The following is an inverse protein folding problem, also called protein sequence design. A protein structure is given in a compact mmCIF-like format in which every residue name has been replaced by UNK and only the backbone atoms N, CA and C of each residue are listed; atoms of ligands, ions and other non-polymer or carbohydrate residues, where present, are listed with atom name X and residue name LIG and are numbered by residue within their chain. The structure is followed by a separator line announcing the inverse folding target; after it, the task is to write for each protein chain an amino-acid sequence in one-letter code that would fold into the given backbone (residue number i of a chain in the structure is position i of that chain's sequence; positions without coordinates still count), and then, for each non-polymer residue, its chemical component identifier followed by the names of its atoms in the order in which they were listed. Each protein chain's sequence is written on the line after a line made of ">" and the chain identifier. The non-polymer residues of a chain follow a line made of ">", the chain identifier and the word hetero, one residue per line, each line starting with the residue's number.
data_IF_028171401827
#
_entry.id   IF_028171401827
#
_cell.length_a   1.000
_cell.length_b   1.000
_cell.length_c   1.000
_cell.angle_alpha   90.00
_cell.angle_beta   90.00
_cell.angle_gamma   90.00
#
_symmetry.space_group_name_H-M   'P 1'
#
loop_
_entity.id
_entity.type
_entity.pdbx_description
1 polymer ?
#
# COMPACT_ATOMS: atom_id res chain seq x y z
N UNK A 1 -26.37 -7.32 0.68
CA UNK A 1 -25.85 -6.95 -0.47
C UNK A 1 -24.42 -6.61 -0.45
N UNK A 2 -23.50 -7.07 -0.45
CA UNK A 2 -22.50 -6.28 0.23
C UNK A 2 -21.61 -5.01 -0.46
N UNK A 3 -21.45 -4.30 -0.32
CA UNK A 3 -21.25 -3.31 -1.07
C UNK A 3 -19.31 -2.71 -1.64
N UNK A 4 -18.38 -3.91 -1.07
CA UNK A 4 -17.21 -3.79 -1.19
C UNK A 4 -16.22 -4.50 -2.16
N UNK A 5 -17.58 -5.68 -2.87
CA UNK A 5 -16.60 -6.45 -3.77
C UNK A 5 -15.71 -5.83 -5.18
N UNK A 6 -16.16 -4.58 -5.16
CA UNK A 6 -15.44 -3.66 -6.71
C UNK A 6 -15.89 -2.07 -5.98
N UNK A 7 -15.09 -1.58 -4.62
CA UNK A 7 -14.87 -0.38 -4.61
C UNK A 7 -14.43 -0.10 -6.57
N UNK A 8 -15.01 1.09 -7.01
CA UNK A 8 -14.75 1.45 -8.13
C UNK A 8 -13.35 2.15 -7.88
N UNK A 9 -12.15 1.91 -7.09
CA UNK A 9 -11.47 2.09 -6.53
C UNK A 9 -10.05 0.96 -6.12
N UNK A 10 -8.57 1.62 -6.19
CA UNK A 10 -7.42 0.51 -5.27
C UNK A 10 -6.31 1.20 -5.33
N UNK A 11 -5.78 1.65 -4.08
CA UNK A 11 -4.00 1.28 -4.17
C UNK A 11 -3.77 0.33 -3.64
N UNK A 12 -2.67 -0.23 -4.44
CA UNK A 12 -1.36 -0.83 -3.93
C UNK A 12 -0.25 -0.42 -3.50
N UNK A 13 -0.07 -0.73 -2.12
CA UNK A 13 1.20 -0.65 -1.78
C UNK A 13 2.38 -0.49 -2.65
N UNK A 14 3.38 0.84 -2.83
CA UNK A 14 4.29 0.94 -3.46
C UNK A 14 4.14 0.87 -4.87
N UNK A 15 2.83 1.33 -5.56
CA UNK A 15 1.97 1.36 -6.90
C UNK A 15 2.28 3.04 -6.85
N UNK A 16 1.82 3.30 -5.70
CA UNK A 16 2.13 4.54 -5.67
C UNK A 16 1.25 5.89 -6.66
N UNK A 17 0.17 4.81 -6.80
CA UNK A 17 -1.22 4.93 -8.06
C UNK A 17 -2.48 4.60 -7.05
N UNK A 18 -3.43 5.85 -7.02
CA UNK A 18 -5.22 5.44 -6.67
C UNK A 18 -5.63 5.20 -7.77
N UNK A 19 -6.00 4.16 -8.43
CA UNK A 19 -6.88 3.55 -9.58
C UNK A 19 -8.35 3.98 -8.86
N UNK A 20 -9.11 4.65 -9.34
CA UNK A 20 -10.61 4.77 -9.70
C UNK A 20 -11.76 4.48 -10.30
N UNK A 21 -12.46 3.42 -10.11
CA UNK A 21 -13.46 2.74 -11.10
C UNK A 21 -14.18 3.71 -11.61
N UNK A 22 -14.90 3.23 -13.61
CA UNK A 22 -15.32 4.19 -14.03
C UNK A 22 -16.95 4.51 -13.40
N UNK A 23 -17.15 3.78 -12.87
CA UNK A 23 -18.37 3.86 -12.23
C UNK A 23 -18.22 5.18 -10.94
N UNK A 24 -17.26 5.18 -10.37
CA UNK A 24 -17.38 6.37 -9.53
C UNK A 24 -16.17 7.54 -9.84
N UNK A 25 -16.66 7.93 -10.76
CA UNK A 25 -15.83 9.27 -11.32
C UNK A 25 -15.33 10.28 -10.20
N UNK A 26 -14.27 10.65 -9.74
CA UNK A 26 -13.87 11.69 -8.95
C UNK A 26 -13.26 12.68 -9.31
N UNK A 27 -12.87 12.61 -10.55
CA UNK A 27 -12.13 13.63 -11.51
C UNK A 27 -13.28 13.83 -12.69
N UNK A 28 -13.69 15.08 -13.04
CA UNK A 28 -14.31 15.28 -14.40
C UNK A 28 -13.04 16.23 -15.71
N UNK A 29 -12.71 16.01 -16.54
CA UNK A 29 -12.30 16.09 -17.77
C UNK A 29 -11.68 17.91 -17.58
N UNK A 30 -11.15 18.37 -17.38
CA UNK A 30 -10.33 19.91 -16.93
C UNK A 30 -11.47 20.52 -16.01
N UNK A 31 -12.03 19.91 -14.80
CA UNK A 31 -11.90 20.48 -13.81
C UNK A 31 -11.49 19.28 -12.47
N UNK A 32 -10.67 19.56 -12.15
CA UNK A 32 -9.68 18.80 -10.46
C UNK A 32 -10.80 20.00 -9.67
N UNK A 33 -11.24 18.57 -8.78
CA UNK A 33 -11.68 19.20 -7.18
C UNK A 33 -12.48 18.26 -6.55
N UNK A 34 -11.67 18.12 -5.22
CA UNK A 34 -11.93 17.85 -4.50
C UNK A 34 -13.70 17.85 -3.62
N UNK A 35 -14.08 18.93 -4.21
CA UNK A 35 -15.08 19.99 -3.50
C UNK A 35 -16.14 19.45 -4.61
N UNK A 36 -16.53 18.96 -5.51
CA UNK A 36 -17.18 18.43 -6.01
C UNK A 36 -17.83 17.07 -5.88
N UNK A 37 -17.44 16.17 -5.53
CA UNK A 37 -17.41 14.57 -4.72
C UNK A 37 -18.69 14.93 -4.11
N UNK A 38 -19.98 14.12 -4.54
CA UNK A 38 -20.96 13.55 -3.43
C UNK A 38 -20.33 12.84 -2.25
N UNK A 39 -20.70 12.39 -1.24
CA UNK A 39 -20.20 11.73 0.11
C UNK A 39 -19.52 10.33 -0.29
N UNK A 40 -20.21 9.21 -0.97
CA UNK A 40 -19.75 7.96 -1.27
C UNK A 40 -18.75 8.28 -2.30
N UNK A 41 -18.18 9.33 -2.96
CA UNK A 41 -17.24 9.08 -4.29
C UNK A 41 -16.32 9.58 -3.06
N UNK A 42 -16.85 10.90 -2.60
CA UNK A 42 -15.37 11.29 -1.12
C UNK A 42 -14.54 10.05 -0.32
N UNK A 43 -16.31 9.31 -0.04
CA UNK A 43 -15.51 8.20 1.47
C UNK A 43 -14.62 7.19 0.54
N UNK A 44 -14.70 6.50 -0.87
CA UNK A 44 -14.18 5.61 -1.71
C UNK A 44 -12.88 6.59 -1.90
N UNK A 45 -12.34 7.56 -2.51
CA UNK A 45 -11.30 8.65 -2.79
C UNK A 45 -10.45 8.69 -1.08
N UNK A 46 -11.32 9.02 0.21
CA UNK A 46 -10.22 8.96 1.47
C UNK A 46 -10.13 7.49 1.39
N UNK A 47 -10.81 6.36 1.50
CA UNK A 47 -9.90 4.72 1.67
C UNK A 47 -8.82 4.58 1.12
N UNK A 48 -8.82 4.87 -0.33
CA UNK A 48 -7.59 4.56 -0.78
C UNK A 48 -6.48 5.85 -0.79
N UNK A 49 -6.86 7.09 -0.44
CA UNK A 49 -6.00 8.29 0.16
C UNK A 49 -5.20 7.67 1.35
N UNK A 50 -6.14 6.89 2.24
CA UNK A 50 -5.59 6.55 3.55
C UNK A 50 -5.08 5.23 3.80
N UNK A 51 -4.95 4.53 2.51
CA UNK A 51 -3.72 3.43 2.29
C UNK A 51 -2.79 4.01 1.70
N UNK A 52 -2.53 4.76 0.72
CA UNK A 52 -1.41 5.86 0.60
C UNK A 52 -0.59 6.58 1.31
N UNK A 53 -1.74 7.19 2.34
CA UNK A 53 -0.84 8.00 3.13
C UNK A 53 -0.23 6.89 4.77
N UNK A 54 -0.84 6.14 4.90
CA UNK A 54 -0.19 4.70 5.85
C UNK A 54 0.81 4.64 4.96
N UNK A 55 0.59 3.97 3.69
CA UNK A 55 2.13 3.60 2.96
C UNK A 55 3.56 4.22 3.05
N UNK A 56 3.24 5.62 2.99
CA UNK A 56 4.42 6.84 2.51
C UNK A 56 4.49 7.38 4.17
N UNK A 57 3.92 7.13 5.45
CA UNK A 57 4.16 8.10 6.44
C UNK A 57 4.49 7.11 7.73
N UNK A 58 4.07 5.77 7.34
CA UNK A 58 4.35 4.94 8.67
C UNK A 58 5.68 4.13 8.19
N UNK A 59 6.41 3.75 9.09
CA UNK A 59 7.67 2.35 9.36
C UNK A 59 6.95 1.30 8.39
N UNK A 60 5.80 0.70 8.73
CA UNK A 60 5.78 -0.50 8.40
C UNK A 60 5.24 -0.32 6.83
N UNK A 61 4.66 0.99 6.61
CA UNK A 61 4.41 1.25 5.38
C UNK A 61 6.30 1.35 4.55
N UNK A 62 7.61 2.17 4.61
CA UNK A 62 8.16 2.05 4.49
C UNK A 62 9.45 0.43 4.35
N UNK A 63 9.40 -0.15 5.63
CA UNK A 63 10.18 -1.11 5.62
C UNK A 63 9.44 -2.25 4.48
N UNK A 64 8.16 -2.19 3.88
CA UNK A 64 8.01 -2.55 2.75
C UNK A 64 8.70 -2.37 1.17
N UNK A 65 8.73 -0.73 1.01
CA UNK A 65 9.55 -0.62 0.23
C UNK A 65 11.44 -0.92 0.87
N UNK A 66 11.74 -0.98 1.70
CA UNK A 66 12.92 -1.10 1.52
C UNK A 66 13.12 -2.91 1.22
N UNK A 67 12.18 -4.06 1.38
CA UNK A 67 11.95 -5.22 1.36
C UNK A 67 12.27 -5.16 -0.57
N UNK A 68 11.09 -4.61 -1.35
CA UNK A 68 11.10 -4.38 -2.61
C UNK A 68 12.44 -4.33 -3.16
N UNK A 69 13.12 -2.89 -2.51
CA UNK A 69 14.56 -2.41 -3.09
C UNK A 69 15.27 -3.77 -3.25
N UNK A 70 15.04 -4.40 -1.85
CA UNK A 70 16.36 -6.10 -2.03
C UNK A 70 15.68 -6.68 -3.13
N UNK A 71 14.36 -6.98 -3.34
CA UNK A 71 13.99 -7.85 -4.37
C UNK A 71 14.20 -7.29 -5.91
N UNK A 72 14.26 -5.68 -5.90
CA UNK A 72 14.72 -5.10 -7.40
C UNK A 72 16.20 -5.64 -7.26
N UNK A 73 16.73 -5.67 -6.18
CA UNK A 73 18.34 -5.77 -6.56
C UNK A 73 18.68 -7.18 -7.13
N UNK A 74 18.31 -7.75 -6.27
CA UNK A 74 18.24 -9.50 -6.68
C UNK A 74 17.78 -9.38 -8.24
N UNK A 75 16.55 -8.91 -8.67
CA UNK A 75 16.26 -9.12 -9.98
C UNK A 75 17.09 -8.36 -11.06
N UNK A 76 17.89 -7.39 -10.49
CA UNK A 76 18.76 -6.88 -11.45
C UNK A 76 20.05 -7.56 -11.88
N UNK A 77 20.42 -8.51 -10.64
CA UNK A 77 21.27 -9.70 -11.20
C UNK A 77 20.78 -10.64 -12.04
N UNK A 78 19.81 -11.19 -12.01
CA UNK A 78 19.40 -11.97 -13.52
C UNK A 78 18.88 -11.42 -15.03
N UNK A 79 18.95 -9.83 -14.58
CA UNK A 79 19.09 -9.25 -16.50
C UNK A 79 20.52 -9.66 -17.54
N UNK A 80 19.96 -10.04 -18.07
CA UNK A 80 20.85 -10.48 -19.31
C UNK A 80 21.64 -9.35 -20.39
N UNK A 81 22.55 -8.63 -20.56
CA UNK A 81 23.10 -7.82 -21.68
C UNK A 81 22.35 -8.02 -22.92
N UNK A 82 20.80 -7.38 -23.05
CA UNK A 82 19.58 -7.82 -23.70
C UNK A 82 18.26 -7.95 -23.27
N UNK A 83 18.06 -7.24 -22.15
CA UNK A 83 16.72 -6.65 -21.07
C UNK A 83 15.28 -7.63 -21.28
N UNK A 84 16.33 -8.90 -20.95
CA UNK A 84 15.22 -10.20 -20.43
C UNK A 84 15.96 -11.06 -19.43
N UNK A 85 15.21 -11.02 -18.40
CA UNK A 85 15.37 -11.36 -17.20
C UNK A 85 15.59 -13.07 -17.36
N UNK A 86 16.93 -13.48 -17.39
CA UNK A 86 16.87 -15.52 -17.74
C UNK A 86 16.24 -15.59 -16.35
N UNK A 87 15.49 -16.23 -15.76
CA UNK A 87 14.97 -16.90 -14.71
C UNK A 87 15.96 -17.09 -14.00
N UNK A 88 15.65 -16.53 -12.58
CA UNK A 88 16.87 -16.76 -11.61
C UNK A 88 17.20 -18.38 -11.23
N UNK A 89 16.90 -19.22 -11.79
CA UNK A 89 17.45 -20.81 -12.21
C UNK A 89 19.43 -20.65 -11.90
N UNK A 90 19.71 -19.55 -11.97
CA UNK A 90 21.32 -19.50 -12.09
C UNK A 90 21.80 -19.02 -10.86
N UNK A 91 20.86 -18.84 -9.70
CA UNK A 91 21.09 -17.90 -8.79
C UNK A 91 22.08 -19.16 -7.68
N UNK A 92 23.19 -17.58 -7.46
CA UNK A 92 23.85 -18.51 -6.43
C UNK A 92 22.81 -19.20 -5.08
N UNK A 93 22.89 -20.23 -4.55
CA UNK A 93 22.24 -20.73 -3.03
C UNK A 93 22.09 -18.87 -2.37
N UNK A 94 23.21 -18.37 -2.16
CA UNK A 94 23.01 -17.27 -1.49
C UNK A 94 21.47 -16.06 -1.65
N UNK A 95 21.57 -15.91 -3.19
CA UNK A 95 20.96 -15.32 -3.68
C UNK A 95 19.26 -15.43 -3.45
N UNK A 96 19.29 -17.29 -3.51
CA UNK A 96 18.12 -17.92 -3.50
C UNK A 96 17.39 -17.73 -2.07
N UNK A 97 18.85 -17.90 -0.85
CA UNK A 97 18.32 -17.29 0.01
C UNK A 97 18.11 -16.48 0.88
N UNK A 98 18.38 -15.21 -0.21
CA UNK A 98 17.96 -14.06 0.24
C UNK A 98 16.59 -13.35 -0.63
N UNK A 99 16.39 -14.09 -1.73
CA UNK A 99 15.13 -14.04 -2.24
C UNK A 99 13.59 -14.32 -1.46
N UNK A 100 14.15 -15.74 -0.57
CA UNK A 100 13.08 -16.65 0.34
C UNK A 100 12.82 -16.30 1.60
N UNK A 101 13.87 -15.27 1.95
CA UNK A 101 14.02 -14.71 3.38
C UNK A 101 12.68 -13.47 3.06
N UNK A 102 13.17 -12.60 1.69
CA UNK A 102 12.47 -11.24 1.09
C UNK A 102 10.80 -11.81 1.31
N UNK A 103 10.65 -12.91 0.99
CA UNK A 103 9.40 -13.15 0.64
C UNK A 103 8.76 -13.60 2.04
N UNK A 104 9.61 -14.25 2.35
CA UNK A 104 8.55 -14.54 3.81
C UNK A 104 8.52 -13.46 4.89
N UNK A 105 9.44 -12.53 4.80
CA UNK A 105 9.19 -11.45 5.48
C UNK A 105 8.07 -10.43 4.54
N UNK A 106 8.26 -10.27 3.54
CA UNK A 106 6.75 -9.72 3.21
C UNK A 106 5.40 -10.43 3.25
N UNK A 107 5.49 -11.47 3.64
CA UNK A 107 4.36 -12.50 4.04
C UNK A 107 4.21 -12.46 5.78
N UNK A 108 5.17 -12.14 6.56
CA UNK A 108 4.63 -12.11 7.55
C UNK A 108 4.40 -10.42 7.97
N UNK A 109 5.10 -9.44 7.52
CA UNK A 109 4.87 -8.10 7.76
C UNK A 109 3.25 -7.92 6.64
N UNK A 110 2.79 -7.94 5.29
CA UNK A 110 1.65 -8.09 5.31
C UNK A 110 0.16 -8.72 6.01
N UNK A 111 0.65 -10.18 6.47
CA UNK A 111 -0.16 -11.28 6.42
C UNK A 111 -1.16 -11.48 5.73
N UNK A 112 -2.54 -12.55 5.48
CA UNK A 112 -3.04 -13.09 5.04
C UNK A 112 -4.23 -12.11 4.62
N UNK A 113 -4.47 -11.81 3.15
CA UNK A 113 -5.53 -11.08 2.54
C UNK A 113 -7.22 -11.85 2.61
N UNK A 114 -6.98 -13.77 2.74
CA UNK A 114 -8.42 -13.92 2.84
C UNK A 114 -7.90 -15.19 3.77
N UNK A 115 -8.43 -15.85 5.02
CA UNK A 115 -8.29 -16.98 5.70
C UNK A 115 -7.65 -17.87 5.10
N UNK A 116 -6.83 -18.83 5.70
CA UNK A 116 -6.28 -20.18 5.35
C UNK A 116 -7.27 -20.73 4.91
N UNK A 117 -6.91 -21.27 3.29
CA UNK A 117 -8.27 -22.27 2.60
C UNK A 117 -9.01 -21.49 2.19
N UNK A 118 -9.38 -20.33 2.47
CA UNK A 118 -10.58 -19.73 1.77
C UNK A 118 -10.30 -18.97 0.55
N UNK A 119 -11.39 -19.23 -0.75
CA UNK A 119 -10.64 -18.39 -2.06
C UNK A 119 -11.73 -17.00 -1.76
N UNK A 120 -11.31 -15.94 -2.66
CA UNK A 120 -12.41 -15.44 -2.54
C UNK A 120 -13.52 -15.23 -2.72
N UNK A 121 -14.17 -16.07 -3.38
CA UNK A 121 -15.63 -16.25 -3.62
C UNK A 121 -16.14 -16.35 -1.85
N UNK A 122 -15.82 -17.72 -1.87
CA UNK A 122 -15.99 -18.11 -0.10
C UNK A 122 -15.83 -17.05 0.48
N UNK A 123 -14.87 -16.12 0.80
CA UNK A 123 -15.05 -14.99 2.03
C UNK A 123 -16.47 -14.35 1.20
N UNK A 124 -16.48 -14.15 0.38
CA UNK A 124 -17.96 -13.28 0.21
C UNK A 124 -19.45 -13.88 0.95
N UNK A 125 -19.36 -15.00 1.01
CA UNK A 125 -20.32 -15.89 1.58
C UNK A 125 -20.62 -16.17 3.31
N UNK A 126 -19.04 -15.55 3.85
CA UNK A 126 -18.84 -15.30 5.11
C UNK A 126 -19.91 -14.15 5.68
N UNK A 127 -20.74 -15.01 6.67
CA UNK A 127 -21.81 -13.87 7.12
C UNK A 127 -21.72 -13.25 8.81
N UNK A 128 -20.70 -14.01 9.28
CA UNK A 128 -20.33 -13.88 10.08
C UNK A 128 -19.08 -14.46 10.91
N UNK A 129 -17.80 -13.44 11.91
CA UNK A 129 -16.84 -14.68 12.35
C UNK A 129 -16.77 -14.19 13.83
N UNK A 130 -15.99 -14.87 14.45
CA UNK A 130 -16.11 -15.02 16.05
C UNK A 130 -14.13 -15.83 16.09
N UNK A 131 -13.29 -14.19 16.66
CA UNK A 131 -12.15 -14.88 16.90
C UNK A 131 -11.81 -15.78 18.75
N UNK A 132 -11.40 -16.54 18.43
CA UNK A 132 -11.85 -18.03 19.33
C UNK A 132 -9.88 -17.82 19.71
N UNK A 133 -9.07 -17.41 19.10
CA UNK A 133 -7.60 -17.33 19.81
C UNK A 133 -6.84 -16.51 19.05
N UNK A 134 -5.59 -16.27 19.78
CA UNK A 134 -4.36 -15.52 19.88
C UNK A 134 -2.97 -15.51 19.98
N UNK A 135 -2.79 -16.54 18.93
CA UNK A 135 -1.37 -16.86 19.03
C UNK A 135 -0.06 -15.75 18.43
N UNK A 136 1.02 -15.79 18.93
CA UNK A 136 2.48 -15.40 18.73
C UNK A 136 3.55 -16.45 18.50
N UNK A 137 3.64 -16.26 16.83
CA UNK A 137 4.86 -16.99 16.40
C UNK A 137 5.80 -15.85 16.56
N UNK A 138 6.91 -16.18 17.01
CA UNK A 138 8.38 -15.68 16.33
C UNK A 138 9.32 -16.43 15.58
N UNK A 139 9.79 -15.75 14.72
CA UNK A 139 10.31 -15.97 13.59
C UNK A 139 11.82 -15.56 13.94
N UNK A 140 12.83 -15.86 13.73
CA UNK A 140 14.19 -14.70 13.45
C UNK A 140 14.72 -14.98 12.26
N UNK A 141 15.34 -13.45 12.10
CA UNK A 141 15.97 -13.12 10.37
C UNK A 141 17.41 -12.87 10.37
N UNK A 142 18.39 -12.51 9.53
CA UNK A 142 18.70 -11.80 9.29
C UNK A 142 18.72 -11.44 8.11
N UNK A 143 18.54 -9.86 8.12
CA UNK A 143 18.28 -9.41 6.75
C UNK A 143 19.05 -7.91 6.69
N UNK A 144 19.65 -7.90 5.71
CA UNK A 144 21.00 -6.90 5.33
C UNK A 144 21.97 -7.32 6.07
N UNK A 145 22.08 -8.06 6.99
CA UNK A 145 23.13 -8.46 7.66
C UNK A 145 23.10 -7.95 8.86
N UNK A 146 21.74 -7.16 9.49
CA UNK A 146 21.45 -7.17 10.53
C UNK A 146 20.86 -8.29 11.00
N UNK A 147 20.93 -8.81 12.22
CA UNK A 147 19.39 -9.33 13.08
C UNK A 147 17.97 -8.66 13.40
N UNK A 148 17.22 -9.25 12.88
CA UNK A 148 16.19 -9.18 12.75
C UNK A 148 15.23 -9.85 13.32
N UNK A 149 14.49 -9.81 14.56
CA UNK A 149 13.34 -10.59 14.90
C UNK A 149 11.71 -10.49 14.25
N UNK A 150 11.09 -11.66 13.63
CA UNK A 150 9.67 -11.04 12.57
C UNK A 150 8.90 -11.57 14.26
N UNK A 151 8.29 -10.90 14.07
CA UNK A 151 6.63 -11.59 15.28
C UNK A 151 5.59 -11.84 14.33
N UNK A 152 5.32 -12.82 14.12
CA UNK A 152 3.72 -13.10 13.34
C UNK A 152 3.06 -12.99 14.31
N UNK A 153 1.31 -12.77 13.95
CA UNK A 153 0.28 -13.02 14.74
C UNK A 153 -1.25 -14.09 13.67
N UNK A 154 -0.91 -15.03 14.52
CA UNK A 154 -1.51 -15.96 13.74
C UNK A 154 -3.33 -16.04 14.64
N UNK A 155 -4.63 -15.74 14.24
CA UNK A 155 -5.62 -15.27 14.65
C UNK A 155 -6.36 -16.85 14.47
N UNK A 156 -6.60 -17.77 15.47
CA UNK A 156 -7.60 -18.95 15.03
C UNK A 156 -9.16 -18.12 15.32
N UNK A 157 -10.01 -18.47 14.84
CA UNK A 157 -11.84 -17.69 14.29
C UNK A 157 -12.65 -19.05 14.12
N UNK A 158 -13.78 -19.14 14.49
CA UNK A 158 -15.09 -19.78 13.97
C UNK A 158 -15.51 -18.45 12.70
N UNK A 159 -15.77 -18.67 11.63
CA UNK A 159 -16.66 -18.44 10.92
C UNK A 159 -18.00 -18.86 10.10
N UNK A 160 -18.82 -18.56 10.37
CA UNK A 160 -20.25 -19.20 9.64
C UNK A 160 -20.39 -18.64 8.18
N UNK A 161 -21.11 -18.91 7.71
CA UNK A 161 -21.24 -19.43 6.04
C UNK A 161 -22.67 -19.91 6.37
N UNK A 162 -23.80 -19.67 5.08
CA UNK A 162 -24.89 -20.45 4.89
C UNK A 162 -25.00 -21.96 5.01
N UNK A 163 -24.21 -22.54 4.82
CA UNK A 163 -24.22 -23.90 5.01
C UNK A 163 -23.21 -24.61 6.23
N UNK A 164 -22.55 -23.83 6.52
CA UNK A 164 -21.16 -24.35 7.44
C UNK A 164 -20.51 -23.53 8.37
N UNK A 165 -20.53 -24.03 9.40
CA UNK A 165 -19.64 -23.74 10.77
C UNK A 165 -17.99 -23.76 10.62
N UNK A 166 -16.99 -22.96 10.15
CA UNK A 166 -15.79 -23.83 10.28
C UNK A 166 -14.57 -22.76 10.91
N UNK A 167 -13.82 -23.65 11.40
CA UNK A 167 -12.43 -22.76 12.04
C UNK A 167 -11.43 -23.13 11.32
N UNK A 168 -10.89 -21.67 11.06
CA UNK A 168 -9.50 -21.73 10.42
C UNK A 168 -8.75 -20.33 10.93
N UNK A 169 -7.45 -20.39 10.19
CA UNK A 169 -6.87 -19.42 11.18
C UNK A 169 -6.86 -18.06 9.86
N UNK A 170 -6.12 -16.93 10.33
CA UNK A 170 -5.58 -15.76 9.80
C UNK A 170 -4.08 -15.13 9.96
N UNK A 171 -3.69 -14.66 9.33
CA UNK A 171 -2.19 -14.13 9.80
C UNK A 171 -2.67 -12.79 9.52
N UNK A 172 -2.65 -12.11 10.98
CA UNK A 172 -3.38 -10.73 11.26
C UNK A 172 -1.83 -10.18 11.06
N UNK A 173 -1.42 -8.78 9.88
CA UNK A 173 -0.35 -8.23 9.66
C UNK A 173 -0.81 -6.82 8.92
N UNK A 174 -0.12 -6.06 8.42
CA UNK A 174 -0.21 -4.79 7.66
C UNK A 174 -1.18 -4.89 6.55
N UNK A 175 -2.00 -5.58 6.05
CA UNK A 175 -2.92 -5.45 5.16
C UNK A 175 -3.90 -5.57 5.64
N UNK A 176 -4.43 -6.31 6.95
CA UNK A 176 -5.68 -5.82 7.56
C UNK A 176 -6.15 -4.90 8.48
N UNK A 177 -4.56 -4.39 9.10
CA UNK A 177 -4.66 -2.99 9.80
C UNK A 177 -5.05 -1.85 8.55
N UNK A 178 -4.09 -1.86 7.59
CA UNK A 178 -4.46 -1.29 6.09
C UNK A 178 -5.90 -0.53 6.07
N UNK A 179 -6.97 -1.96 5.80
CA UNK A 179 -8.30 -2.20 5.18
C UNK A 179 -8.87 -1.82 6.51
N UNK A 180 -9.04 -2.45 8.01
CA UNK A 180 -9.43 -1.71 8.67
C UNK A 180 -9.40 -0.73 8.83
N UNK A 181 -8.30 -0.27 9.17
CA UNK A 181 -8.42 2.00 8.98
C UNK A 181 -9.24 2.49 8.27
N UNK A 182 -8.76 2.03 7.24
CA UNK A 182 -9.06 2.57 5.78
C UNK A 182 -10.64 2.79 6.12
N UNK A 183 -11.58 1.35 6.32
CA UNK A 183 -12.76 1.07 6.52
C UNK A 183 -13.25 1.80 7.63
N UNK A 184 -12.72 1.99 8.74
CA UNK A 184 -13.66 2.81 10.05
C UNK A 184 -13.35 4.06 9.60
N UNK A 185 -12.14 5.22 8.63
CA UNK A 185 -11.99 6.38 8.13
C UNK A 185 -13.55 6.39 7.45
N UNK A 186 -13.59 5.24 6.42
CA UNK A 186 -14.52 5.70 5.25
C UNK A 186 -15.98 5.94 6.13
N UNK A 187 -16.31 5.05 6.89
CA UNK A 187 -17.60 4.77 7.66
C UNK A 187 -17.42 6.40 8.71
N UNK A 188 -16.47 6.74 8.54
CA UNK A 188 -16.62 8.18 9.48
C UNK A 188 -16.58 9.50 8.54
N UNK A 189 -16.22 9.71 7.08
CA UNK A 189 -16.73 10.06 6.23
C UNK A 189 -18.21 9.44 6.21
N UNK A 190 -19.11 9.01 5.79
CA UNK A 190 -20.04 8.08 5.62
C UNK A 190 -21.19 8.89 6.59
N UNK A 191 -20.55 8.80 7.60
CA UNK A 191 -21.78 9.38 8.94
C UNK A 191 -21.84 10.72 8.68
N UNK A 192 -20.41 11.04 8.53
CA UNK A 192 -20.93 13.11 8.34
C UNK A 192 -21.87 13.27 7.66
N UNK A 193 -22.71 12.53 6.46
CA UNK A 193 -23.79 12.94 6.15
C UNK A 193 -25.17 12.29 6.38
N UNK A 194 -24.99 12.13 7.51
CA UNK A 194 -26.20 11.11 8.14
C UNK A 194 -26.99 12.60 9.03
N UNK A 195 -28.28 12.92 8.58
CA UNK A 195 -29.33 13.96 9.43
C UNK A 195 -29.62 13.40 10.79
N UNK A 196 -29.37 11.92 11.06
CA UNK A 196 -30.04 11.81 12.05
C UNK A 196 -28.64 11.17 12.72
N UNK A 197 -27.25 11.17 12.66
CA UNK A 197 -25.76 11.12 13.22
C UNK A 197 -26.12 9.15 13.11
N UNK A 198 -26.82 8.13 12.96
CA UNK A 198 -27.20 6.99 12.64
C UNK A 198 -25.88 6.62 11.44
N UNK A 199 -25.02 5.66 12.14
CA UNK A 199 -23.49 5.13 11.26
C UNK A 199 -23.94 4.36 10.24
N UNK A 200 -22.81 4.72 9.24
CA UNK A 200 -23.03 3.77 7.60
C UNK A 200 -22.93 2.50 8.29
N UNK A 201 -24.49 1.56 8.14
CA UNK A 201 -24.39 0.37 8.27
C UNK A 201 -22.68 -0.19 8.10
N UNK A 202 -22.66 -1.58 8.49
CA UNK A 202 -21.19 -2.50 7.80
C UNK A 202 -21.95 -2.80 7.11
N UNK A 203 -21.04 -2.56 5.98
CA UNK A 203 -20.98 -2.49 3.97
C UNK A 203 -20.12 -2.99 3.70
N UNK A 204 -19.23 -3.66 4.29
CA UNK A 204 -18.03 -4.32 3.83
C UNK A 204 -17.79 -5.56 3.77
N UNK A 205 -17.53 -6.92 3.52
CA UNK A 205 -16.86 -7.98 3.80
C UNK A 205 -16.36 -7.77 4.87
N UNK A 206 -16.28 -8.93 5.60
CA UNK A 206 -15.56 -9.33 7.11
C UNK A 206 -14.19 -9.23 7.31
N UNK A 207 -13.49 -10.03 6.31
CA UNK A 207 -12.02 -9.87 5.80
C UNK A 207 -11.88 -9.19 4.61
N UNK A 208 -11.06 -8.62 4.58
CA UNK A 208 -10.05 -8.29 5.66
C UNK A 208 -10.15 -7.29 6.67
N UNK A 209 -11.53 -6.39 6.18
CA UNK A 209 -12.06 -4.58 6.98
C UNK A 209 -12.24 -4.51 8.30
N UNK A 210 -12.62 -6.26 8.74
CA UNK A 210 -13.59 -6.08 10.04
C UNK A 210 -12.71 -6.76 11.40
N UNK A 211 -11.32 -7.26 11.00
CA UNK A 211 -10.40 -8.36 11.49
C UNK A 211 -9.84 -7.47 12.42
N UNK A 212 -9.66 -5.95 12.30
CA UNK A 212 -8.89 -5.15 13.39
C UNK A 212 -9.76 -4.76 14.32
N UNK A 213 -11.15 -4.90 14.27
CA UNK A 213 -11.81 -4.26 15.03
C UNK A 213 -12.15 -5.62 15.98
N UNK A 214 -12.67 -6.57 15.26
CA UNK A 214 -13.02 -7.89 16.12
C UNK A 214 -11.96 -8.30 16.88
N UNK A 215 -10.67 -7.89 16.57
CA UNK A 215 -9.76 -8.26 17.17
C UNK A 215 -9.54 -7.46 18.93
N UNK A 216 -9.56 -6.14 18.68
CA UNK A 216 -10.00 -5.19 19.72
C UNK A 216 -11.44 -5.41 20.52
N UNK A 217 -12.87 -6.13 19.90
CA UNK A 217 -13.58 -6.28 20.91
C UNK A 217 -13.32 -7.62 21.39
N UNK A 218 -12.39 -8.45 20.92
CA UNK A 218 -11.71 -9.94 21.41
C UNK A 218 -11.83 -9.46 23.02
N UNK A 219 -10.38 -8.55 23.15
CA UNK A 219 -9.95 -7.65 24.46
C UNK A 219 -11.11 -7.36 25.39
N UNK A 220 -11.83 -6.42 24.68
CA UNK A 220 -12.67 -5.30 25.52
C UNK A 220 -14.27 -5.47 25.16
N UNK A 221 -14.74 -5.28 26.68
CA UNK A 221 -16.30 -5.13 25.95
C UNK A 221 -16.89 -4.17 25.38
N UNK A 222 -16.12 -3.19 25.68
CA UNK A 222 -16.75 -1.29 24.77
C UNK A 222 -15.39 -0.47 24.51
N UNK A 223 -14.97 -0.66 23.35
CA UNK A 223 -14.12 0.67 22.77
C UNK A 223 -14.57 1.45 21.61
N UNK A 224 -14.20 2.80 21.64
CA UNK A 224 -14.27 3.44 20.66
C UNK A 224 -13.21 3.07 19.43
N UNK A 225 -14.65 4.14 18.21
CA UNK A 225 -13.90 4.04 17.26
C UNK A 225 -12.60 4.65 16.85
N UNK A 226 -12.20 5.57 17.68
CA UNK A 226 -11.17 6.62 18.14
C UNK A 226 -10.37 5.98 18.22
N UNK A 227 -10.46 5.24 19.40
CA UNK A 227 -9.53 4.03 20.31
C UNK A 227 -8.68 3.47 19.25
N UNK A 228 -9.83 2.38 18.65
CA UNK A 228 -9.62 1.48 17.48
C UNK A 228 -8.56 2.30 16.52
N UNK A 229 -8.85 3.22 15.80
CA UNK A 229 -7.90 3.79 15.03
C UNK A 229 -6.66 4.19 15.16
N UNK A 230 -6.28 4.83 16.92
CA UNK A 230 -5.19 5.19 17.42
C UNK A 230 -4.47 4.20 17.80
N UNK A 231 -4.70 2.92 18.07
CA UNK A 231 -3.96 1.79 18.82
C UNK A 231 -3.92 1.43 17.07
N UNK A 232 -4.47 1.21 16.47
CA UNK A 232 -4.32 0.72 15.34
C UNK A 232 -3.15 1.23 14.40
N UNK A 233 -3.49 2.92 14.54
CA UNK A 233 -2.25 3.39 13.55
C UNK A 233 -0.69 3.50 14.28
N UNK A 234 -1.04 3.85 15.60
CA UNK A 234 0.29 3.19 16.64
C UNK A 234 0.96 1.63 16.15
N UNK A 235 0.28 0.42 15.99
CA UNK A 235 0.56 -0.51 15.51
C UNK A 235 1.96 -0.34 14.06
N UNK A 236 1.06 0.55 13.16
CA UNK A 236 2.00 0.48 12.02
C UNK A 236 3.76 1.68 11.72
N UNK A 237 3.74 1.87 13.57
CA UNK A 237 4.85 2.32 13.60
C UNK A 237 6.11 1.30 14.09
N UNK A 238 6.25 0.12 14.05
CA UNK A 238 6.40 -0.94 14.68
C UNK A 238 6.73 -1.97 13.13
N UNK A 239 8.04 -3.17 13.19
CA UNK A 239 8.17 -3.69 12.02
C UNK A 239 7.15 -4.94 11.84
N UNK A 240 6.66 -5.36 13.09
CA UNK A 240 5.60 -6.36 12.64
C UNK A 240 4.29 -5.55 13.81
N UNK A 241 3.48 -5.22 12.44
CA UNK A 241 2.48 -3.87 13.35
C UNK A 241 1.50 -5.29 13.44
N UNK A 242 1.14 -6.35 13.27
CA UNK A 242 0.14 -7.31 13.85
C UNK A 242 0.04 -7.77 15.17
N UNK A 243 1.52 -8.18 15.36
CA UNK A 243 1.50 -8.54 16.92
C UNK A 243 1.77 -6.97 17.60
N UNK A 244 1.94 -6.07 17.29
CA UNK A 244 2.55 -4.67 18.48
C UNK A 244 0.85 -4.41 18.44
N UNK A 245 0.14 -4.56 17.46
CA UNK A 245 -1.27 -4.20 17.67
C UNK A 245 -1.96 -4.89 18.79
N UNK A 246 -1.82 -6.21 18.42
CA UNK A 246 -2.32 -7.23 20.00
C UNK A 246 -1.45 -6.72 21.27
N UNK A 247 -0.14 -6.21 21.47
CA UNK A 247 0.65 -5.99 22.53
C UNK A 247 -0.33 -4.50 22.87
N UNK A 248 -0.09 -3.88 22.29
CA UNK A 248 -1.20 -2.03 22.14
C UNK A 248 -2.23 -2.21 23.02
N UNK A 249 -3.02 -2.99 22.46
CA UNK A 249 -4.42 -3.63 23.12
C UNK A 249 -4.34 -4.34 24.79
N UNK A 250 -3.14 -4.96 25.36
CA UNK A 250 -3.08 -5.47 26.30
C UNK A 250 -2.27 -4.39 26.79
N UNK A 251 -1.31 -3.18 26.38
CA UNK A 251 -0.76 -2.11 27.09
C UNK A 251 -2.11 -1.30 27.64
N UNK A 252 -2.32 -0.81 26.18
CA UNK A 252 -4.09 -0.34 26.56
C UNK A 252 -4.88 -0.82 28.04
N UNK A 253 -5.37 -2.04 27.59
CA UNK A 253 -6.35 -2.32 28.53
C UNK A 253 -5.45 -2.01 30.49
N UNK A 254 -4.28 -2.30 30.15
CA UNK A 254 -3.83 -2.42 31.98
C UNK A 254 -3.76 -1.07 32.41
N UNK A 255 -3.47 0.02 31.57
CA UNK A 255 -3.80 1.62 31.92
C UNK A 255 -4.85 2.35 31.86
N UNK A 256 -6.12 1.52 31.27
CA UNK A 256 -7.08 2.04 31.64
C UNK A 256 -7.52 1.52 32.89
N UNK A 257 -7.12 -0.01 33.14
CA UNK A 257 -7.22 -0.54 34.72
C UNK A 257 -6.79 0.09 35.73
N UNK A 258 -6.09 0.82 35.61
CA UNK A 258 -5.17 1.72 36.28
C UNK A 258 -5.75 3.22 36.75
N UNK A 259 -6.95 3.04 36.20
CA UNK A 259 -7.87 4.80 36.19
C UNK A 259 -7.59 5.96 35.48
N UNK A 260 -7.18 5.32 34.22
CA UNK A 260 -6.27 6.72 33.22
C UNK A 260 -7.64 6.81 32.12
N UNK A 261 -7.85 8.46 31.67
CA UNK A 261 -9.19 8.76 30.96
C UNK A 261 -8.55 8.24 30.09
N UNK A 262 -9.33 8.09 28.22
CA UNK A 262 -8.68 7.73 27.31
C UNK A 262 -7.68 8.51 26.87
N UNK A 263 -7.66 9.98 26.72
CA UNK A 263 -6.66 10.79 26.48
C UNK A 263 -5.47 10.31 26.88
N UNK A 264 -5.16 10.47 27.93
CA UNK A 264 -4.09 10.35 29.15
C UNK A 264 -3.49 8.96 28.97
N UNK A 265 -3.86 7.67 28.78
CA UNK A 265 -3.78 6.27 28.43
C UNK A 265 -3.21 6.12 26.87
N UNK A 266 -3.89 7.11 25.91
CA UNK A 266 -3.27 7.24 24.47
C UNK A 266 -2.01 8.10 24.31
N UNK A 267 -1.80 9.05 25.39
CA UNK A 267 -0.50 10.09 25.48
C UNK A 267 0.23 8.98 26.09
N UNK A 268 0.13 7.90 26.96
CA UNK A 268 1.25 7.07 27.51
C UNK A 268 1.60 6.32 26.72
N UNK A 269 0.90 5.97 25.81
CA UNK A 269 1.17 4.63 24.85
C UNK A 269 1.80 5.27 23.45
N UNK A 270 1.39 6.47 23.02
CA UNK A 270 2.39 7.07 22.41
C UNK A 270 3.66 7.73 22.26
N UNK A 271 3.95 7.62 24.03
CA UNK A 271 5.44 7.67 24.66
C UNK A 271 6.00 6.87 24.46
N UNK A 272 5.08 6.12 24.83
CA UNK A 272 6.01 4.04 25.18
C UNK A 272 6.78 3.89 23.49
N UNK A 273 5.08 4.73 22.45
CA UNK A 273 5.83 3.37 21.37
C UNK A 273 7.13 4.44 20.24
N UNK A 274 6.95 5.62 20.83
CA UNK A 274 8.03 6.63 20.50
C UNK A 274 9.44 6.25 20.38
N UNK A 275 9.89 5.87 21.96
CA UNK A 275 10.62 5.38 23.09
C UNK A 275 11.45 4.25 22.48
N UNK A 276 10.47 3.04 22.39
CA UNK A 276 10.36 1.71 21.67
C UNK A 276 11.10 2.21 20.10
N UNK A 277 10.45 2.54 19.45
CA UNK A 277 10.72 3.03 18.01
C UNK A 277 12.01 4.14 17.62
N UNK A 278 12.40 4.56 18.99
CA UNK A 278 13.27 5.54 18.20
C UNK A 278 14.13 5.41 17.47
N UNK A 279 15.01 4.16 17.56
CA UNK A 279 16.22 3.63 16.66
C UNK A 279 15.77 2.81 15.41
N UNK A 280 14.99 2.66 15.59
CA UNK A 280 13.93 1.73 14.16
C UNK A 280 13.81 2.94 13.11
N UNK A 281 13.36 3.88 13.77
CA UNK A 281 13.09 5.46 12.71
C UNK A 281 14.57 5.64 12.21
N UNK A 282 15.74 5.98 13.25
CA UNK A 282 16.95 6.25 13.16
C UNK A 282 17.30 4.84 11.96
N UNK A 283 17.18 3.54 11.98
CA UNK A 283 17.64 2.74 10.96
C UNK A 283 16.86 2.84 9.46
N UNK A 284 15.31 3.12 9.38
CA UNK A 284 14.77 3.52 8.66
C UNK A 284 14.89 4.64 7.61
N UNK A 285 15.70 5.53 8.20
CA UNK A 285 15.75 6.83 7.78
C UNK A 285 17.30 6.95 6.91
N UNK A 286 18.38 5.67 7.42
CA UNK A 286 19.64 5.41 6.65
C UNK A 286 19.39 4.60 5.79
N UNK A 287 18.18 3.52 5.74
CA UNK A 287 18.25 2.91 4.61
C UNK A 287 17.62 3.54 3.62
N UNK A 288 16.99 4.86 3.57
CA UNK A 288 16.15 5.77 2.41
C UNK A 288 17.75 6.57 1.77
N UNK A 289 18.62 6.68 2.64
CA UNK A 289 19.80 7.46 2.10
C UNK A 289 20.59 6.28 1.21
N UNK A 290 20.67 5.13 1.50
CA UNK A 290 21.12 3.91 0.34
C UNK A 290 20.06 3.79 -0.05
N UNK A 291 18.76 3.65 -0.36
CA UNK A 291 18.10 3.71 -1.62
C UNK A 291 17.83 4.77 -2.79
N UNK A 292 18.37 6.07 -2.44
CA UNK A 292 18.99 7.59 -2.86
C UNK A 292 20.06 7.33 -3.91
N UNK A 293 21.16 6.54 -3.14
CA UNK A 293 22.33 5.75 -3.82
C UNK A 293 22.12 4.72 -5.01
N UNK A 294 21.44 4.24 -4.57
CA UNK A 294 21.04 3.00 -5.55
C UNK A 294 20.86 3.38 -6.70
N UNK A 295 19.62 4.17 -6.70
CA UNK A 295 19.09 5.03 -7.71
C UNK A 295 19.47 6.04 -8.60
N UNK A 296 20.87 6.82 -8.37
CA UNK A 296 21.58 7.62 -8.90
C UNK A 296 21.99 7.30 -10.53
N UNK A 297 21.76 8.13 -10.95
CA UNK A 297 22.16 8.14 -12.56
C UNK A 297 21.26 7.32 -13.64
N UNK A 298 19.87 6.39 -12.72
CA UNK A 298 18.87 5.62 -13.45
C UNK A 298 18.02 6.59 -14.29
N UNK A 299 18.58 7.93 -14.37
CA UNK A 299 17.19 8.75 -15.72
C UNK A 299 15.89 8.91 -14.76
N UNK A 300 14.84 8.99 -15.71
CA UNK A 300 13.70 9.07 -14.87
C UNK A 300 13.39 8.60 -13.13
N UNK A 301 13.55 7.79 -12.87
CA UNK A 301 13.87 6.83 -11.70
C UNK A 301 14.66 7.49 -10.68
N UNK A 302 15.57 8.19 -11.00
CA UNK A 302 16.22 8.35 -9.68
C UNK A 302 15.40 9.78 -8.96
N UNK A 303 14.88 10.39 -9.89
CA UNK A 303 14.01 11.72 -9.55
C UNK A 303 12.81 11.25 -8.76
N UNK A 304 12.59 9.97 -9.27
CA UNK A 304 11.34 9.49 -8.56
C UNK A 304 11.52 9.28 -7.23
N UNK A 305 12.73 8.29 -7.02
CA UNK A 305 12.99 7.92 -5.74
C UNK A 305 13.63 9.19 -4.66
N UNK A 306 14.05 10.39 -5.41
CA UNK A 306 14.30 11.48 -4.75
C UNK A 306 13.40 12.21 -4.52
N UNK A 307 12.49 12.20 -4.99
CA UNK A 307 11.27 12.99 -4.12
C UNK A 307 9.99 12.06 -3.06
N UNK A 308 10.19 10.42 -3.32
CA UNK A 308 9.69 9.74 -2.86
C UNK A 308 10.19 9.81 -1.30
N UNK A 309 11.75 9.56 -1.63
CA UNK A 309 12.54 9.74 0.37
C UNK A 309 12.19 10.76 0.46
N UNK A 310 12.72 11.87 -0.05
CA UNK A 310 12.25 13.66 0.50
C UNK A 310 10.74 13.45 1.32
N UNK A 311 9.38 12.54 0.64
CA UNK A 311 8.48 12.77 1.05
C UNK A 311 8.76 11.62 2.71
N UNK A 312 9.18 10.32 2.40
CA UNK A 312 9.23 9.37 3.61
C UNK A 312 9.67 10.41 5.05
N UNK A 313 11.19 10.54 4.19
CA UNK A 313 12.00 12.19 5.76
C UNK A 313 10.60 12.81 6.33
N UNK A 314 10.02 13.81 4.93
CA UNK A 314 8.98 14.66 5.71
C UNK A 314 7.95 13.77 6.74
N UNK A 315 7.20 12.82 6.30
CA UNK A 315 5.98 12.24 7.08
C UNK A 315 6.36 11.03 8.27
N UNK A 316 7.77 11.00 7.73
CA UNK A 316 8.29 9.67 9.19
C UNK A 316 8.78 10.56 10.21
N UNK A 317 9.64 11.97 10.03
CA UNK A 317 9.37 13.34 10.88
C UNK A 317 8.42 13.54 11.42
N UNK A 318 7.20 13.36 10.64
CA UNK A 318 5.66 14.05 11.22
C UNK A 318 5.45 13.31 11.89
N UNK A 319 5.26 11.80 12.26
CA UNK A 319 4.92 10.92 13.01
C UNK A 319 5.67 10.44 14.06
N UNK A 320 6.48 10.99 14.15
CA UNK A 320 7.71 11.39 15.45
C UNK A 320 7.50 12.58 16.27
N UNK A 321 6.51 13.36 15.68
CA UNK A 321 6.48 14.83 16.20
C UNK A 321 5.06 14.68 16.78
N UNK A 322 4.11 13.85 15.93
CA UNK A 322 2.52 13.93 16.49
C UNK A 322 2.37 12.17 15.66
N UNK A 323 2.69 11.50 16.45
CA UNK A 323 1.86 9.81 15.74
C UNK A 323 0.51 9.69 14.71
N UNK A 324 -0.57 10.35 15.51
CA UNK A 324 -1.79 10.49 15.25
C UNK A 324 -2.40 11.91 14.48
N UNK A 325 -1.41 12.80 13.87
CA UNK A 325 -1.20 13.50 12.81
C UNK A 325 -2.65 13.36 12.00
N UNK A 326 -2.80 12.53 11.37
CA UNK A 326 -4.11 12.09 9.91
C UNK A 326 -4.95 11.72 10.90
N UNK A 327 -5.14 11.00 12.22
CA UNK A 327 -6.87 11.14 12.99
C UNK A 327 -7.52 12.73 13.00
N UNK A 328 -6.61 13.96 13.74
CA UNK A 328 -7.34 14.83 13.38
C UNK A 328 -8.73 15.25 12.68
N UNK A 329 -8.48 15.28 11.44
CA UNK A 329 -9.52 14.97 11.38
C UNK A 329 -11.23 14.84 11.83
N UNK A 330 -10.87 13.50 12.31
CA UNK A 330 -12.15 12.65 12.76
C UNK A 330 -12.03 12.26 14.64
N UNK A 331 -11.44 13.20 15.10
CA UNK A 331 -11.92 13.01 16.43
C UNK A 331 -12.71 13.30 17.08
N UNK A 332 -13.80 13.68 16.55
CA UNK A 332 -14.84 13.43 16.54
C UNK A 332 -16.19 12.25 16.23
N UNK A 333 -15.60 11.24 15.83
CA UNK A 333 -15.83 10.20 15.44
C UNK A 333 -16.76 10.42 13.95
N UNK A 334 -16.93 11.39 13.41
CA UNK A 334 -17.11 11.91 11.74
C UNK A 334 -15.76 12.74 11.15
N UNK A 335 -16.12 12.84 9.82
CA UNK A 335 -15.28 13.73 9.00
C UNK A 335 -15.20 14.92 9.95
N UNK A 336 -14.45 15.99 9.85
CA UNK A 336 -13.97 17.39 9.91
C UNK A 336 -14.06 18.10 8.69
N UNK A 337 -15.19 18.34 7.75
CA UNK A 337 -14.20 18.49 5.86
C UNK A 337 -13.42 19.61 5.70
N UNK A 338 -13.30 20.97 6.68
CA UNK A 338 -11.93 21.49 6.43
C UNK A 338 -11.20 20.88 6.99
N UNK A 339 -10.78 20.24 8.36
CA UNK A 339 -9.16 19.62 8.36
C UNK A 339 -9.26 18.82 7.29
N UNK A 340 -9.83 18.15 6.78
CA UNK A 340 -9.55 16.87 6.13
C UNK A 340 -8.83 17.16 5.17
N UNK A 341 -9.88 18.62 4.18
CA UNK A 341 -9.26 18.88 2.85
C UNK A 341 -7.79 19.44 3.21
N UNK A 342 -7.63 20.33 4.44
CA UNK A 342 -6.26 20.64 4.95
C UNK A 342 -5.33 19.79 5.04
N UNK A 343 -5.42 18.40 5.30
CA UNK A 343 -4.42 17.35 5.83
C UNK A 343 -4.30 16.36 4.25
N UNK A 344 -5.09 16.53 3.45
CA UNK A 344 -4.93 16.34 1.74
C UNK A 344 -4.09 17.44 0.58
N UNK A 345 -4.47 18.64 1.36
CA UNK A 345 -3.43 19.90 0.80
C UNK A 345 -2.10 19.89 1.29
N UNK A 346 -1.88 19.41 2.42
CA UNK A 346 -0.32 19.48 2.97
C UNK A 346 0.31 18.21 2.48
N UNK A 347 -0.17 17.08 2.42
CA UNK A 347 0.00 15.93 1.83
C UNK A 347 -0.62 15.30 1.13
N UNK A 348 -0.52 16.01 -0.25
CA UNK A 348 -1.21 15.41 -1.45
C UNK A 348 -1.35 14.06 -1.62
N UNK A 349 -2.35 13.59 -2.20
CA UNK A 349 -2.38 12.47 -2.89
C UNK A 349 -1.26 11.94 -4.50
N UNK A 350 -1.06 11.06 -3.98
CA UNK A 350 0.00 10.57 -5.23
C UNK A 350 -1.32 10.39 -6.57
N UNK A 351 -0.21 10.30 -7.48
CA UNK A 351 -1.13 10.05 -8.76
C UNK A 351 -2.52 9.20 -9.21
N UNK A 352 -3.96 10.19 -9.90
CA UNK A 352 -4.73 9.06 -9.64
C UNK A 352 -4.77 8.78 -11.35
N UNK A 353 -5.10 7.46 -11.38
CA UNK A 353 -5.69 6.67 -12.90
C UNK A 353 -7.23 6.73 -12.47
N UNK A 354 -8.12 7.38 -13.23
CA UNK A 354 -9.99 7.53 -13.02
C UNK A 354 -9.73 6.55 -14.82
N UNK A 355 -10.59 5.65 -14.59
CA UNK A 355 -11.03 4.86 -15.36
C UNK A 355 -12.46 5.63 -16.07
N UNK A 356 -12.49 4.89 -17.57
CA UNK A 356 -13.54 5.22 -18.19
C UNK A 356 -14.58 3.77 -18.66
N UNK A 357 -15.65 4.37 -18.88
CA UNK A 357 -16.41 3.02 -19.68
C UNK A 357 -15.68 3.29 -21.42
N UNK A 358 -15.69 2.29 -21.56
CA UNK A 358 -15.70 2.07 -23.22
C UNK A 358 -16.41 0.72 -23.57
N UNK A 359 -16.60 0.79 -25.23
CA UNK A 359 -17.19 -0.36 -25.84
C UNK A 359 -15.86 -1.17 -26.19
N UNK A 360 -14.63 -0.56 -26.19
CA UNK A 360 -13.30 -1.58 -26.56
C UNK A 360 -12.07 -1.58 -25.45
N UNK A 361 -11.79 -2.48 -24.95
CA UNK A 361 -10.46 -2.55 -24.25
C UNK A 361 -9.29 -1.83 -24.92
N UNK A 362 -9.63 -1.53 -26.29
CA UNK A 362 -8.29 -0.95 -26.73
C UNK A 362 -8.32 0.57 -27.39
N UNK A 363 -9.08 1.21 -26.62
CA UNK A 363 -9.46 2.53 -27.03
C UNK A 363 -8.12 3.37 -26.51
N UNK A 364 -7.91 4.60 -26.97
CA UNK A 364 -6.68 5.38 -27.17
C UNK A 364 -6.85 6.05 -25.73
N UNK A 365 -6.01 6.23 -24.61
CA UNK A 365 -6.23 7.62 -23.62
C UNK A 365 -7.73 7.66 -23.29
N UNK A 366 -8.61 6.24 -22.82
CA UNK A 366 -9.64 5.93 -22.54
C UNK A 366 -9.54 6.09 -20.66
N UNK A 367 -8.52 5.88 -20.32
CA UNK A 367 -8.70 6.27 -18.87
C UNK A 367 -7.38 8.14 -18.98
N UNK A 368 -7.57 8.50 -17.56
CA UNK A 368 -7.10 9.81 -17.40
C UNK A 368 -6.17 9.29 -16.11
N UNK A 369 -4.61 9.58 -16.39
CA UNK A 369 -3.63 10.05 -15.20
C UNK A 369 -4.15 11.35 -14.85
N UNK A 370 -3.99 11.80 -13.27
CA UNK A 370 -4.03 12.72 -13.19
C UNK A 370 -2.92 13.24 -11.71
N UNK A 371 -2.89 14.39 -11.65
CA UNK A 371 -1.72 14.57 -10.47
C UNK A 371 -2.31 16.06 -9.62
N UNK A 372 -2.69 15.63 -8.29
CA UNK A 372 -2.69 16.78 -7.24
C UNK A 372 -1.79 18.40 -7.64
N UNK A 373 -0.52 17.68 -7.83
CA UNK A 373 0.70 18.39 -7.95
C UNK A 373 0.80 18.72 -9.44
N UNK A 374 1.52 20.00 -9.04
CA UNK A 374 1.86 21.19 -10.47
C UNK A 374 4.15 20.32 -10.34
N UNK A 375 4.07 19.98 -9.76
CA UNK A 375 5.85 19.74 -9.38
C UNK A 375 6.39 18.71 -10.96
N UNK A 376 7.47 19.53 -11.02
CA UNK A 376 8.45 19.16 -12.27
C UNK A 376 9.93 19.09 -11.52
N UNK A 377 10.39 17.95 -11.60
CA UNK A 377 12.10 17.78 -11.28
C UNK A 377 12.59 17.13 -13.03
N UNK A 378 13.72 17.95 -12.92
CA UNK A 378 14.47 17.91 -14.36
C UNK A 378 13.89 17.37 -15.81
N UNK A 379 12.11 18.44 -15.64
CA UNK A 379 11.51 18.41 -16.77
C UNK A 379 10.10 17.28 -16.33
N UNK A 380 10.26 16.35 -15.74
CA UNK A 380 9.44 15.25 -15.70
C UNK A 380 8.55 15.57 -14.51
N UNK A 381 7.03 15.65 -14.87
CA UNK A 381 6.15 15.82 -14.44
C UNK A 381 6.15 14.27 -13.02
N UNK A 382 5.39 14.70 -11.60
CA UNK A 382 4.76 13.44 -10.69
C UNK A 382 4.08 11.94 -11.45
N UNK A 383 3.31 12.44 -12.92
CA UNK A 383 2.88 11.29 -13.44
C UNK A 383 4.15 10.66 -14.00
N UNK A 384 5.14 11.44 -14.98
CA UNK A 384 6.10 10.82 -15.56
C UNK A 384 7.12 9.98 -14.56
N UNK A 385 7.22 10.35 -13.19
CA UNK A 385 8.27 10.08 -12.37
C UNK A 385 7.16 8.44 -11.98
N UNK A 386 6.30 8.80 -10.85
CA UNK A 386 5.45 7.98 -10.43
C UNK A 386 4.67 6.55 -11.53
N UNK A 387 4.65 7.04 -13.05
CA UNK A 387 4.27 6.34 -14.07
C UNK A 387 5.50 5.28 -14.44
N UNK A 388 6.49 6.03 -14.43
CA UNK A 388 7.42 4.79 -14.83
C UNK A 388 7.75 3.92 -13.12
N UNK A 389 8.13 4.53 -12.17
CA UNK A 389 7.98 3.32 -11.05
C UNK A 389 6.98 2.62 -11.01
N UNK A 390 5.86 2.41 -11.32
CA UNK A 390 4.90 1.87 -11.06
C UNK A 390 5.27 0.43 -12.27
N UNK A 391 5.77 0.94 -13.52
CA UNK A 391 5.88 0.19 -14.83
C UNK A 391 7.41 -0.48 -13.75
N UNK A 392 8.35 -0.01 -13.00
CA UNK A 392 9.07 -0.99 -12.81
C UNK A 392 8.90 -2.04 -11.94
N UNK A 393 7.91 -1.65 -10.53
CA UNK A 393 7.38 -2.16 -9.73
C UNK A 393 6.24 -3.31 -10.83
N UNK A 394 5.78 -2.96 -11.67
CA UNK A 394 4.91 -3.98 -12.52
C UNK A 394 5.78 -5.13 -13.45
N UNK A 395 7.38 -4.15 -13.71
CA UNK A 395 7.86 -5.26 -14.34
C UNK A 395 8.63 -6.41 -13.15
N UNK A 396 8.98 -6.02 -12.39
CA UNK A 396 9.53 -6.88 -10.98
C UNK A 396 8.11 -7.83 -10.82
N UNK A 397 7.11 -7.67 -10.39
CA UNK A 397 6.21 -8.17 -9.36
C UNK A 397 5.88 -9.20 -10.37
N UNK A 398 5.78 -8.95 -12.06
CA UNK A 398 5.05 -9.56 -13.08
C UNK A 398 6.29 -11.06 -12.94
N UNK A 399 7.59 -10.90 -12.89
CA UNK A 399 8.25 -11.75 -12.88
C UNK A 399 8.38 -12.53 -11.41
N UNK A 400 7.86 -11.93 -10.24
CA UNK A 400 8.12 -12.59 -9.35
C UNK A 400 7.39 -14.20 -8.68
N UNK A 401 7.97 -15.07 -8.65
CA UNK A 401 7.64 -16.53 -8.42
C UNK A 401 7.89 -16.97 -6.90
N UNK A 402 7.17 -18.49 -6.48
CA UNK A 402 7.15 -18.51 -5.04
C UNK A 402 8.95 -18.46 -4.13
N UNK A 403 9.68 -19.10 -4.99
CA UNK A 403 11.01 -19.09 -4.79
C UNK A 403 12.12 -18.54 -5.44
N UNK A 404 11.67 -17.93 -6.91
CA UNK A 404 13.18 -17.70 -7.49
C UNK A 404 11.95 -16.54 -8.69
N UNK A 405 12.64 -15.59 -9.46
CA UNK A 405 12.24 -14.83 -10.37
C UNK A 405 11.70 -15.66 -11.47
N UNK A 406 10.79 -16.13 -12.33
CA UNK A 406 10.31 -16.22 -13.56
C UNK A 406 10.99 -16.09 -14.97
N UNK A 407 11.17 -16.74 -16.05
CA UNK A 407 11.47 -15.99 -17.42
C UNK A 407 10.53 -14.78 -17.60
N UNK A 408 11.25 -13.90 -18.24
CA UNK A 408 10.58 -13.07 -19.44
C UNK A 408 9.76 -14.21 -20.19
N UNK A 409 10.12 -14.85 -21.06
CA UNK A 409 8.92 -15.45 -22.00
C UNK A 409 7.78 -16.38 -21.27
N UNK A 410 7.90 -16.75 -20.04
CA UNK A 410 6.77 -17.49 -19.51
C UNK A 410 5.67 -16.46 -18.88
N UNK A 411 5.90 -14.94 -18.90
CA UNK A 411 4.99 -14.18 -18.34
C UNK A 411 4.20 -13.29 -19.60
N UNK A 412 2.82 -13.02 -19.01
CA UNK A 412 1.95 -12.02 -20.59
C UNK A 412 1.27 -11.52 -19.40
N UNK A 413 1.63 -10.35 -19.19
CA UNK A 413 1.08 -9.11 -18.84
C UNK A 413 0.75 -7.38 -19.27
N UNK A 414 0.05 -6.86 -19.26
CA UNK A 414 -0.84 -6.17 -20.09
C UNK A 414 -0.03 -4.55 -19.00
N UNK A 415 0.53 -3.74 -19.49
CA UNK A 415 1.15 -2.48 -19.48
C UNK A 415 0.24 -1.64 -18.82
N UNK A 416 1.03 -1.49 -17.02
CA UNK A 416 0.06 -0.55 -16.20
C UNK A 416 -0.96 0.82 -16.68
N UNK A 417 -0.14 1.26 -18.05
CA UNK A 417 -0.72 2.59 -18.59
C UNK A 417 -0.92 2.70 -19.66
N UNK A 418 -1.70 1.31 -20.16
CA UNK A 418 -1.98 0.55 -21.13
C UNK A 418 -3.38 1.83 -21.83
N UNK A 419 -4.26 1.44 -20.72
CA UNK A 419 -5.32 2.71 -21.19
C UNK A 419 -5.40 4.18 -21.25
N UNK A 420 -4.26 4.86 -19.99
CA UNK A 420 -4.19 5.84 -20.36
C UNK A 420 -2.98 6.71 -21.42
N UNK A 421 -1.71 5.61 -21.89
CA UNK A 421 -0.81 5.87 -23.00
C UNK A 421 -1.50 6.40 -24.35
N UNK A 422 -1.39 7.34 -25.12
CA UNK A 422 -1.08 7.83 -25.87
C UNK A 422 0.17 8.35 -26.35
N UNK A 423 1.00 7.64 -26.44
CA UNK A 423 2.36 7.41 -27.49
C UNK A 423 2.42 7.03 -28.55
N UNK A 424 3.43 7.05 -29.17
CA UNK A 424 3.00 6.27 -30.65
C UNK A 424 3.52 5.21 -30.69
N UNK A 425 4.34 4.53 -29.51
CA UNK A 425 4.46 3.28 -29.07
C UNK A 425 2.80 2.21 -28.70
N UNK A 426 2.46 3.25 -28.16
CA UNK A 426 1.04 2.54 -27.85
C UNK A 426 0.12 2.35 -28.92
N UNK A 427 -0.31 3.34 -30.14
CA UNK A 427 -0.60 3.49 -31.12
C UNK A 427 -0.32 2.25 -32.16
N UNK A 428 1.27 2.12 -32.61
CA UNK A 428 1.46 1.85 -33.36
C UNK A 428 1.98 -0.07 -33.22
N UNK A 429 2.01 -0.17 -31.58
CA UNK A 429 2.10 -1.93 -30.83
C UNK A 429 1.47 -2.13 -30.24
N UNK A 430 -0.11 -2.22 -30.11
CA UNK A 430 -0.98 -2.56 -29.22
C UNK A 430 -0.52 -3.52 -28.34
N UNK A 431 -0.64 -4.83 -29.39
CA UNK A 431 -0.62 -6.10 -28.87
C UNK A 431 0.83 -6.26 -28.01
N UNK A 432 1.95 -5.54 -28.28
CA UNK A 432 3.53 -5.45 -27.55
C UNK A 432 2.64 -4.85 -26.02
N UNK A 433 2.51 -3.77 -26.15
CA UNK A 433 2.11 -2.98 -24.82
C UNK A 433 0.64 -4.04 -23.70
N UNK A 434 -0.02 -4.69 -24.85
CA UNK A 434 -1.03 -5.54 -24.22
C UNK A 434 -0.22 -6.90 -23.77
N UNK A 435 0.86 -7.31 -23.60
CA UNK A 435 0.92 -8.75 -23.51
C UNK A 435 2.47 -8.97 -23.25
N UNK A 436 3.08 -7.91 -23.31
CA UNK A 436 4.75 -7.76 -23.11
C UNK A 436 5.26 -6.44 -23.81
N UNK A 437 4.84 -5.51 -22.68
CA UNK A 437 5.28 -4.25 -22.57
C UNK A 437 6.46 -4.39 -22.65
N UNK A 438 7.49 -4.86 -21.71
CA UNK A 438 8.96 -4.73 -21.92
C UNK A 438 9.84 -4.91 -23.25
N UNK A 439 9.08 -5.61 -23.83
CA UNK A 439 9.35 -5.77 -25.72
C UNK A 439 9.20 -4.18 -26.33
N UNK A 440 8.21 -3.14 -25.53
CA UNK A 440 8.62 -2.03 -25.98
C UNK A 440 10.12 -1.37 -25.55
N UNK A 441 10.28 -1.49 -25.18
CA UNK A 441 11.84 -0.94 -24.47
C UNK A 441 12.82 -0.88 -26.10
N UNK A 442 13.57 0.02 -26.39
CA UNK A 442 14.53 0.08 -27.18
C UNK A 442 16.14 0.72 -26.43
N UNK A 443 17.42 0.72 -26.74
CA UNK A 443 17.78 0.90 -26.33
C UNK A 443 18.16 2.47 -26.77
N UNK A 444 18.71 3.56 -25.78
CA UNK A 444 19.05 4.47 -26.78
C UNK A 444 17.98 5.51 -27.34
N UNK A 445 16.35 4.89 -27.20
CA UNK A 445 15.33 5.86 -28.29
C UNK A 445 15.30 7.62 -28.07
N UNK A 446 14.79 8.16 -29.10
CA UNK A 446 14.98 9.90 -29.05
C UNK A 446 13.33 9.62 -28.12
N UNK A 447 12.38 8.65 -27.80
CA UNK A 447 11.11 8.70 -27.38
C UNK A 447 10.88 7.44 -26.34
N UNK A 448 11.15 7.79 -24.95
CA UNK A 448 10.58 6.20 -24.23
C UNK A 448 9.38 6.53 -24.12
N UNK A 449 8.81 5.74 -23.14
CA UNK A 449 7.24 5.68 -22.87
C UNK A 449 7.76 5.29 -21.11
N UNK A 450 6.94 5.52 -20.44
CA UNK A 450 7.11 5.06 -18.93
C UNK A 450 7.50 3.96 -18.54
N UNK A 451 7.25 2.38 -19.18
CA UNK A 451 7.64 1.51 -19.05
C UNK A 451 9.40 1.42 -19.60
N UNK A 452 9.36 1.90 -21.01
CA UNK A 452 10.94 1.72 -21.73
C UNK A 452 11.86 2.50 -20.55
N UNK A 453 11.52 3.89 -19.90
CA UNK A 453 12.29 4.57 -18.79
C UNK A 453 12.41 3.52 -17.68
N UNK A 454 11.56 2.70 -17.48
CA UNK A 454 11.81 2.26 -16.11
C UNK A 454 12.74 0.54 -16.43
N UNK A 455 12.70 0.30 -17.77
CA UNK A 455 13.57 -0.75 -18.09
C UNK A 455 15.11 -0.09 -18.31
N UNK A 456 15.05 0.74 -18.89
CA UNK A 456 16.50 1.45 -19.43
C UNK A 456 16.98 1.84 -17.55
N UNK A 457 16.25 2.35 -16.75
CA UNK A 457 16.33 2.36 -15.20
C UNK A 457 17.64 0.93 -14.75
N UNK A 458 16.92 -0.08 -15.09
CA UNK A 458 17.34 -1.46 -14.83
C UNK A 458 19.05 -1.57 -15.40
N UNK A 459 19.12 -1.13 -16.68
CA UNK A 459 20.26 -1.59 -17.58
C UNK A 459 22.05 -0.61 -16.96
N UNK A 460 21.57 0.16 -16.12
CA UNK A 460 22.60 0.75 -15.77
C UNK A 460 22.56 2.69 -15.59
N UNK A 461 23.45 3.18 -15.50
CA UNK A 461 23.69 4.70 -15.78
C UNK A 461 22.79 4.92 -17.19
N UNK A 462 21.82 5.76 -17.09
CA UNK A 462 21.09 6.41 -18.39
C UNK A 462 21.60 7.96 -18.35
N UNK A 463 22.18 8.08 -19.44
CA UNK A 463 21.62 9.80 -19.62
C UNK A 463 20.16 9.62 -20.42
N UNK A 464 19.53 11.23 -19.28
CA UNK A 464 18.60 11.17 -19.57
C UNK A 464 18.51 12.52 -21.04
N UNK A 465 18.44 12.05 -22.55
CA UNK A 465 18.15 13.16 -23.43
C UNK A 465 16.94 13.93 -23.19
N UNK A 466 17.64 15.09 -22.92
CA UNK A 466 16.57 16.49 -22.48
C UNK A 466 15.44 16.27 -23.60
N UNK A 467 13.93 16.47 -23.29
CA UNK A 467 12.95 16.74 -24.20
C UNK A 467 13.02 18.30 -24.41
#
# INVERSE_FOLDING_TARGET
>A
MFKYDSYGGSYRPNHFIITIGASNKVLEEGQPGLDQLNRSQLSLFVHEYWHYLQNISTPAGVEEITIYQVLLSLLWRTLEIGETVKSSKEFSASDIEEYEKCIDLLNILQGDRYPAGVTRDQNRQINSFKIIDVVEEQSGYKFLKQSRSALKLSLEYESKSLDKTQTTTFNFGKHALFEGLAYEIDRSVEKGASIDGVGGEDNAFLFPYHVMRELALFKFDNISRIEILALGTLALLYPSPGVHYWKLLQSYQTIRKSGFDISSSLEKLISISLEENENYFKTLMMELEDISKIHQRRGVTQYAWEYLISTFRKLLSRRKDNPLFDLEPFAKNMAEDEKLHRLMMEYQPCIVLQENFSVTNDDIQKDYLFSFSNLKVAGFSLSDMMGTLQCLHHFMESHRGSKIFMKTDDIKRTCPMYSCCNLPTRKNNPKICKHTPWKAYQRNPSDTCWYGSALASLVGAVEVSKK
#
